data_IF_893950609280
#
_entry.id   IF_893950609280
#
_cell.length_a   1.000
_cell.length_b   1.000
_cell.length_c   1.000
_cell.angle_alpha   90.00
_cell.angle_beta   90.00
_cell.angle_gamma   90.00
#
_symmetry.space_group_name_H-M   'P 1'
#
loop_
_entity.id
_entity.type
_entity.pdbx_description
1 polymer ?
#
# COMPACT_ATOMS: atom_id res chain seq x y z
N UNK A 1 49.02 -4.56 -10.70
CA UNK A 1 47.45 -4.66 -10.13
C UNK A 1 47.11 -5.52 -9.81
N UNK A 2 46.52 -5.75 -8.44
CA UNK A 2 46.94 -7.15 -7.63
C UNK A 2 45.00 -7.00 -7.72
N UNK A 3 44.57 -8.12 -8.77
CA UNK A 3 43.88 -8.83 -9.07
C UNK A 3 43.30 -9.21 -7.51
N UNK A 4 42.36 -8.43 -6.45
CA UNK A 4 41.64 -9.22 -5.56
C UNK A 4 40.82 -9.92 -6.17
N UNK A 5 40.66 -11.49 -6.41
CA UNK A 5 39.99 -12.33 -6.28
C UNK A 5 39.02 -11.87 -5.58
N UNK A 6 37.81 -11.25 -5.81
CA UNK A 6 36.48 -10.79 -5.61
C UNK A 6 36.26 -12.21 -5.40
N UNK A 7 35.65 -13.01 -4.49
CA UNK A 7 34.81 -14.70 -4.44
C UNK A 7 33.48 -13.95 -5.45
N UNK A 8 33.30 -15.07 -6.29
CA UNK A 8 32.50 -15.23 -6.78
C UNK A 8 31.07 -14.49 -5.97
N UNK A 9 30.81 -15.09 -5.06
CA UNK A 9 29.87 -14.72 -4.39
C UNK A 9 29.93 -12.97 -3.69
N UNK A 10 30.70 -12.39 -3.20
CA UNK A 10 30.89 -10.77 -3.23
C UNK A 10 30.56 -10.04 -3.89
N UNK A 11 31.29 -10.60 -5.91
CA UNK A 11 30.46 -10.40 -6.97
C UNK A 11 28.67 -10.41 -7.29
N UNK A 12 28.23 -11.22 -6.75
CA UNK A 12 26.87 -11.49 -7.02
C UNK A 12 25.99 -10.61 -6.15
N UNK A 13 26.41 -10.42 -4.57
CA UNK A 13 25.82 -9.43 -3.65
C UNK A 13 26.08 -8.14 -3.75
N UNK A 14 27.27 -7.81 -4.48
CA UNK A 14 27.61 -6.09 -5.28
C UNK A 14 26.24 -5.85 -6.61
N UNK A 15 26.27 -7.06 -7.57
CA UNK A 15 25.26 -6.91 -8.36
C UNK A 15 24.03 -6.56 -7.54
N UNK A 16 23.57 -7.57 -6.65
CA UNK A 16 22.33 -6.98 -6.31
C UNK A 16 22.19 -5.83 -5.27
N UNK A 17 22.92 -5.40 -4.83
CA UNK A 17 22.76 -4.51 -3.85
C UNK A 17 23.18 -3.24 -5.25
N UNK A 18 23.72 -3.09 -6.36
CA UNK A 18 23.42 -2.20 -7.57
C UNK A 18 22.10 -2.20 -7.96
N UNK A 19 21.31 -3.28 -8.32
CA UNK A 19 19.90 -3.49 -9.19
C UNK A 19 19.14 -2.56 -8.08
N UNK A 20 19.58 -2.99 -6.39
CA UNK A 20 18.28 -2.75 -5.15
C UNK A 20 18.38 -1.05 -5.39
N UNK A 21 19.88 -1.05 -5.66
CA UNK A 21 20.16 1.33 -5.79
C UNK A 21 19.64 1.63 -7.09
N UNK A 22 19.87 0.71 -7.94
CA UNK A 22 19.71 1.46 -9.49
C UNK A 22 18.11 1.89 -9.32
N UNK A 23 17.41 0.58 -8.77
CA UNK A 23 15.56 0.54 -9.08
C UNK A 23 15.12 0.61 -7.53
N UNK A 24 15.64 1.72 -6.73
CA UNK A 24 14.39 1.85 -4.94
C UNK A 24 12.93 1.90 -5.26
N UNK A 25 12.56 2.35 -6.57
CA UNK A 25 11.23 2.27 -6.70
C UNK A 25 10.85 1.04 -7.24
N UNK A 26 11.46 -0.25 -7.28
CA UNK A 26 10.63 -1.36 -7.67
C UNK A 26 9.95 -2.22 -6.20
N UNK A 27 10.86 -2.22 -5.39
CA UNK A 27 10.81 -2.64 -4.30
C UNK A 27 9.40 -2.01 -3.43
N UNK A 28 9.25 -0.55 -3.48
CA UNK A 28 8.81 0.95 -3.14
C UNK A 28 7.35 0.31 -3.43
N UNK A 29 6.94 0.53 -4.60
CA UNK A 29 5.98 -0.01 -5.43
C UNK A 29 5.24 -1.62 -4.82
N UNK A 30 6.09 -2.18 -4.73
CA UNK A 30 5.53 -3.21 -4.00
C UNK A 30 4.69 -3.67 -2.84
N UNK A 31 6.01 -2.79 -1.98
CA UNK A 31 5.63 -2.73 -0.24
C UNK A 31 4.41 -1.86 -0.09
N UNK A 32 4.02 -1.14 -1.15
CA UNK A 32 3.26 0.42 -0.87
C UNK A 32 1.73 -0.42 -1.25
N UNK A 33 1.52 -1.46 -2.94
CA UNK A 33 0.66 -2.23 -3.18
C UNK A 33 0.20 -3.12 -1.99
N UNK A 34 1.02 -3.68 -1.45
CA UNK A 34 0.88 -4.57 0.05
C UNK A 34 0.46 -4.21 0.56
N UNK A 35 0.44 -2.60 1.22
CA UNK A 35 0.40 -1.77 2.67
C UNK A 35 -1.14 -1.72 2.10
N UNK A 36 -1.34 -0.94 1.12
CA UNK A 36 -2.55 -0.38 0.58
C UNK A 36 -3.61 -1.53 0.35
N UNK A 37 -3.28 -2.35 0.23
CA UNK A 37 -4.38 -3.41 -0.11
C UNK A 37 -4.19 -4.21 1.37
N UNK A 38 -3.52 -4.29 2.36
CA UNK A 38 -3.45 -4.68 3.23
C UNK A 38 -3.81 -4.15 4.47
N UNK A 39 -3.82 -2.51 4.81
CA UNK A 39 -4.51 -1.58 5.70
C UNK A 39 -5.78 -0.93 5.85
N UNK A 40 -6.37 -0.91 4.08
CA UNK A 40 -7.83 -0.88 4.16
C UNK A 40 -8.52 -1.96 4.49
N UNK A 41 -8.26 -2.97 4.06
CA UNK A 41 -9.54 -4.31 3.65
C UNK A 41 -8.96 -4.60 5.24
N UNK A 42 -7.77 -4.27 6.18
CA UNK A 42 -8.01 -5.23 7.30
C UNK A 42 -8.76 -4.09 8.32
N UNK A 43 -8.38 -2.75 8.16
CA UNK A 43 -9.67 -1.23 9.00
C UNK A 43 -11.38 -2.16 8.47
N UNK A 44 -11.76 -2.30 7.33
CA UNK A 44 -12.93 -2.36 6.87
C UNK A 44 -13.14 -4.19 7.34
N UNK A 45 -12.23 -4.87 7.61
CA UNK A 45 -12.44 -6.08 8.43
C UNK A 45 -12.48 -6.16 9.77
N UNK A 46 -11.55 -5.04 10.19
CA UNK A 46 -11.38 -5.19 12.25
C UNK A 46 -12.95 -3.93 12.59
N UNK A 47 -13.01 -3.19 11.34
CA UNK A 47 -14.41 -2.38 11.94
C UNK A 47 -15.65 -3.34 11.84
N UNK A 48 -15.77 -4.77 10.80
CA UNK A 48 -16.24 -5.36 10.96
C UNK A 48 -17.54 -5.04 10.33
N UNK A 49 -18.50 -6.14 9.34
CA UNK A 49 -19.50 -6.17 8.69
C UNK A 49 -20.74 -4.83 8.91
N UNK A 50 -20.30 -5.07 10.34
CA UNK A 50 -21.04 -4.01 11.10
C UNK A 50 -21.17 -2.54 10.95
N UNK A 51 -19.50 -1.61 11.32
CA UNK A 51 -19.16 -0.69 11.18
C UNK A 51 -19.36 -0.03 10.01
N UNK A 52 -19.11 -1.27 8.85
CA UNK A 52 -18.91 -0.75 7.57
C UNK A 52 -20.31 -0.71 6.83
N UNK A 53 -21.29 -1.41 7.53
CA UNK A 53 -22.86 -1.20 7.14
C UNK A 53 -23.10 0.34 7.69
N UNK A 54 -23.20 0.83 8.93
CA UNK A 54 -23.48 1.92 9.87
C UNK A 54 -22.63 3.33 8.63
N UNK A 55 -21.59 3.12 8.43
CA UNK A 55 -20.81 4.38 7.47
C UNK A 55 -21.77 4.41 6.46
N UNK A 56 -21.78 3.10 5.84
CA UNK A 56 -22.51 3.53 4.35
C UNK A 56 -23.86 4.35 4.41
N UNK A 57 -24.42 3.31 5.43
CA UNK A 57 -26.06 4.17 6.05
C UNK A 57 -25.58 5.69 6.31
N UNK A 58 -24.46 6.47 7.03
CA UNK A 58 -24.76 7.46 7.67
C UNK A 58 -24.35 8.51 5.92
N UNK A 59 -23.58 7.54 5.27
CA UNK A 59 -22.59 8.16 3.82
C UNK A 59 -24.29 8.97 2.39
N UNK A 60 -24.97 7.30 2.67
CA UNK A 60 -26.25 7.33 2.06
C UNK A 60 -27.12 8.05 2.19
N UNK A 61 -27.71 8.40 3.95
CA UNK A 61 -28.75 8.85 4.34
C UNK A 61 -27.52 10.46 4.44
N UNK A 62 -26.65 10.86 4.81
CA UNK A 62 -26.24 12.45 4.09
C UNK A 62 -26.69 13.33 2.90
N UNK A 63 -26.57 12.66 1.79
CA UNK A 63 -26.57 13.09 0.60
C UNK A 63 -28.54 13.18 0.76
N UNK A 64 -29.00 12.07 1.13
CA UNK A 64 -30.44 12.68 1.36
C UNK A 64 -30.88 13.63 1.84
N UNK A 65 -30.39 13.42 3.25
CA UNK A 65 -30.94 14.89 3.81
C UNK A 65 -30.31 15.90 3.19
N UNK A 66 -28.81 16.24 2.68
CA UNK A 66 -28.68 17.69 1.94
C UNK A 66 -29.82 18.17 0.67
N UNK A 67 -29.77 16.80 0.24
CA UNK A 67 -31.17 16.54 -0.99
C UNK A 67 -32.20 17.36 -0.50
N UNK A 68 -33.07 16.94 0.42
CA UNK A 68 -34.48 17.35 0.94
C UNK A 68 -34.32 18.53 1.96
N UNK A 69 -33.31 19.00 2.38
CA UNK A 69 -33.23 20.67 2.65
C UNK A 69 -32.81 21.57 1.67
N UNK A 70 -32.67 21.00 0.34
CA UNK A 70 -32.09 21.94 -0.92
C UNK A 70 -33.29 21.89 -1.67
N UNK A 71 -34.68 21.79 -1.34
CA UNK A 71 -35.96 21.66 -2.10
C UNK A 71 -37.05 22.36 -1.19
N UNK A 72 -36.42 22.99 -0.17
CA UNK A 72 -37.84 23.54 0.56
C UNK A 72 -36.97 25.28 0.59
#
# INVERSE_FOLDING_TARGET
>A
MREEKETPERRRERLKQEELRRNPTGGMNDAFNRASSGGLTDLVGSLGWKGTGILIFLMGLSNKVCKLGSHT
#
